data_IF_047279227431
#
_entry.id   IF_047279227431
#
_cell.length_a   1.000
_cell.length_b   1.000
_cell.length_c   1.000
_cell.angle_alpha   90.00
_cell.angle_beta   90.00
_cell.angle_gamma   90.00
#
_symmetry.space_group_name_H-M   'P 1'
#
loop_
_entity.id
_entity.type
_entity.pdbx_description
1 polymer ?
#
# COMPACT_ATOMS: atom_id res chain seq x y z
N UNK A 1 -3.66 17.88 -22.77
CA UNK A 1 -3.15 17.71 -21.33
C UNK A 1 -4.79 16.76 -21.13
N UNK A 2 -4.50 16.17 -20.71
CA UNK A 2 -6.35 15.23 -20.27
C UNK A 2 -6.64 15.62 -18.72
N UNK A 3 -7.71 15.43 -17.83
CA UNK A 3 -8.15 16.06 -17.25
C UNK A 3 -7.27 15.37 -15.98
N UNK A 4 -6.69 14.16 -15.80
CA UNK A 4 -5.90 13.76 -15.08
C UNK A 4 -4.62 14.50 -14.43
N UNK A 5 -3.87 14.94 -15.88
CA UNK A 5 -2.61 15.33 -16.15
C UNK A 5 -3.43 16.87 -15.32
N UNK A 6 -4.59 17.71 -15.37
CA UNK A 6 -4.53 18.94 -15.33
C UNK A 6 -4.72 18.86 -13.64
N UNK A 7 -5.55 17.71 -13.24
CA UNK A 7 -5.48 17.48 -11.65
C UNK A 7 -4.27 17.11 -11.40
N UNK A 8 -2.91 16.74 -11.75
CA UNK A 8 -1.69 16.82 -11.11
C UNK A 8 -1.15 17.72 -11.43
N UNK A 9 -1.20 18.70 -12.08
CA UNK A 9 -0.90 20.25 -12.30
C UNK A 9 -1.67 21.52 -11.11
N UNK A 10 -2.83 20.94 -10.67
CA UNK A 10 -3.49 21.90 -9.77
C UNK A 10 -3.09 21.12 -8.37
N UNK A 11 -1.59 20.53 -8.42
CA UNK A 11 -1.55 19.80 -6.80
C UNK A 11 -1.78 18.57 -6.18
N UNK A 12 -2.91 18.24 -7.31
CA UNK A 12 -3.34 16.75 -6.94
C UNK A 12 -2.65 15.60 -7.32
N UNK A 13 -2.33 14.49 -6.21
CA UNK A 13 -1.66 13.04 -6.57
C UNK A 13 -2.75 12.00 -6.99
N UNK A 14 -2.76 11.74 -8.78
CA UNK A 14 -3.74 10.66 -8.88
C UNK A 14 -2.98 9.50 -8.71
N UNK A 15 -4.33 8.12 -7.69
CA UNK A 15 -4.16 7.11 -7.05
C UNK A 15 -5.22 6.22 -7.89
N UNK A 16 -4.32 5.10 -8.39
CA UNK A 16 -5.42 3.96 -8.77
C UNK A 16 -5.32 2.89 -7.56
N UNK A 17 -7.04 3.13 -7.34
CA UNK A 17 -7.46 1.76 -6.37
C UNK A 17 -7.84 0.45 -6.57
N UNK A 18 -6.93 -0.26 -7.54
CA UNK A 18 -6.37 -1.29 -8.29
C UNK A 18 -4.60 -2.04 -8.12
N UNK A 19 -4.93 -3.16 -7.92
CA UNK A 19 -3.37 -3.92 -8.29
C UNK A 19 -3.96 -5.57 -8.71
N UNK A 20 -2.97 -5.61 -9.51
CA UNK A 20 -3.38 -6.61 -10.38
C UNK A 20 -2.09 -7.31 -11.28
N UNK A 21 -1.61 -8.77 -11.19
CA UNK A 21 -0.19 -9.05 -11.53
C UNK A 21 -0.14 -8.69 -13.15
N UNK A 22 -1.35 -8.68 -14.14
CA UNK A 22 -1.30 -8.95 -15.68
C UNK A 22 -1.06 -7.19 -15.57
N UNK A 23 -1.37 -6.10 -14.84
CA UNK A 23 -1.77 -4.71 -14.69
C UNK A 23 -0.15 -4.37 -14.76
N UNK A 24 0.77 -4.98 -13.69
CA UNK A 24 2.16 -4.76 -13.58
C UNK A 24 2.92 -5.14 -15.11
N UNK A 25 2.56 -6.20 -15.56
CA UNK A 25 3.61 -6.87 -15.76
C UNK A 25 3.13 -6.60 -17.93
N UNK A 26 2.42 -6.59 -18.31
CA UNK A 26 1.87 -5.57 -19.40
C UNK A 26 2.00 -4.82 -19.86
N UNK A 27 2.53 -3.73 -19.41
CA UNK A 27 2.80 -2.14 -19.66
C UNK A 27 1.97 -0.54 -19.75
N UNK A 28 0.88 -1.64 -19.26
CA UNK A 28 -0.11 -0.51 -19.01
C UNK A 28 -0.03 0.44 -17.85
N UNK A 29 0.17 -0.46 -16.98
CA UNK A 29 0.82 0.46 -15.76
C UNK A 29 1.71 1.65 -15.85
N UNK A 30 2.64 1.38 -16.82
CA UNK A 30 3.51 2.44 -17.19
C UNK A 30 2.78 3.31 -18.27
N UNK A 31 2.23 3.01 -18.94
CA UNK A 31 1.28 4.20 -19.70
C UNK A 31 0.63 5.11 -19.23
N UNK A 32 -0.08 4.71 -17.80
CA UNK A 32 -1.36 5.26 -16.99
C UNK A 32 0.15 6.18 -16.40
N UNK A 33 0.94 5.55 -15.98
CA UNK A 33 1.60 6.71 -15.18
C UNK A 33 2.53 7.84 -16.50
N UNK A 34 2.76 7.73 -17.78
CA UNK A 34 3.58 8.57 -18.48
C UNK A 34 2.44 9.22 -18.93
N UNK A 35 1.32 8.90 -19.36
CA UNK A 35 0.11 9.87 -20.22
C UNK A 35 -0.86 10.12 -19.25
N UNK A 36 -1.54 9.43 -17.97
CA UNK A 36 -2.11 10.08 -17.31
C UNK A 36 -1.91 10.55 -16.25
N UNK A 37 -0.36 10.49 -15.84
CA UNK A 37 0.17 11.08 -14.52
C UNK A 37 0.15 10.11 -13.55
N UNK A 38 -0.50 8.74 -13.38
CA UNK A 38 -1.27 8.43 -12.67
C UNK A 38 0.41 8.23 -11.38
N UNK A 39 0.16 8.92 -10.15
CA UNK A 39 1.67 9.03 -9.17
C UNK A 39 1.43 7.57 -8.18
N UNK A 40 0.03 7.21 -7.65
CA UNK A 40 0.18 5.82 -6.82
C UNK A 40 -0.64 5.40 -7.03
N UNK A 41 -0.94 3.68 -6.08
CA UNK A 41 -1.92 3.01 -6.04
C UNK A 41 -1.81 2.70 -4.94
N UNK A 42 -2.96 1.96 -4.92
CA UNK A 42 -3.22 1.44 -3.35
C UNK A 42 -4.18 -0.23 -3.42
N UNK A 43 -3.74 -1.04 -2.73
CA UNK A 43 -4.17 -2.45 -2.87
C UNK A 43 -5.35 -2.49 -1.88
N UNK A 44 -6.42 -3.83 -2.04
CA UNK A 44 -7.59 -3.90 -1.05
C UNK A 44 -7.68 -5.48 -0.67
N UNK A 45 -7.44 -5.61 0.20
CA UNK A 45 -7.59 -7.35 0.63
C UNK A 45 -8.51 -8.30 -0.37
N UNK A 46 -9.75 -7.28 -0.33
CA UNK A 46 -11.32 -7.90 -1.09
C UNK A 46 -11.01 -7.99 -2.49
N UNK A 47 -10.01 -6.88 -3.15
CA UNK A 47 -9.72 -7.03 -4.85
C UNK A 47 -8.53 -7.77 -4.94
N UNK A 48 -8.09 -8.22 -3.90
CA UNK A 48 -6.69 -9.15 -4.09
C UNK A 48 -7.16 -10.17 -4.36
N UNK A 49 -7.86 -10.82 -3.42
CA UNK A 49 -8.97 -12.13 -3.22
C UNK A 49 -9.42 -12.36 -4.16
N UNK A 50 -10.45 -11.67 -4.70
CA UNK A 50 -10.86 -11.47 -6.04
C UNK A 50 -10.13 -11.80 -7.32
N UNK A 51 -9.08 -11.33 -7.57
CA UNK A 51 -8.31 -11.45 -8.46
C UNK A 51 -7.31 -12.24 -8.58
N UNK A 52 -6.70 -13.14 -7.60
CA UNK A 52 -5.90 -13.87 -7.13
C UNK A 52 -7.30 -15.34 -7.56
N UNK A 53 -8.51 -15.48 -7.17
CA UNK A 53 -8.95 -16.65 -7.23
C UNK A 53 -10.19 -16.64 -8.76
N UNK A 54 -10.03 -15.54 -9.38
CA UNK A 54 -10.68 -15.30 -10.69
C UNK A 54 -10.09 -15.36 -12.06
N UNK A 55 -8.51 -14.92 -11.92
CA UNK A 55 -7.42 -15.31 -12.89
C UNK A 55 -6.27 -16.22 -12.82
N UNK A 56 -6.00 -16.30 -14.36
CA UNK A 56 -5.14 -17.45 -14.35
C UNK A 56 -3.69 -16.87 -13.95
N UNK A 57 -3.66 -15.61 -13.79
CA UNK A 57 -2.83 -14.33 -13.43
C UNK A 57 -1.42 -14.95 -12.50
N UNK A 58 -1.74 -15.80 -11.49
CA UNK A 58 -1.04 -16.34 -10.45
C UNK A 58 -1.00 -17.79 -10.43
N UNK A 59 -1.43 -18.68 -11.53
CA UNK A 59 -1.06 -19.95 -11.61
C UNK A 59 -0.44 -20.26 -11.32
N UNK A 60 1.28 -19.77 -12.21
CA UNK A 60 2.33 -20.31 -12.22
C UNK A 60 3.06 -19.93 -11.05
N UNK A 61 3.02 -18.61 -10.40
CA UNK A 61 3.38 -18.34 -9.09
C UNK A 61 2.90 -19.05 -7.75
N UNK A 62 1.56 -19.57 -7.96
CA UNK A 62 1.42 -20.23 -7.05
C UNK A 62 1.74 -21.92 -7.32
N UNK A 63 1.71 -22.79 -8.60
CA UNK A 63 2.63 -23.67 -8.57
C UNK A 63 3.92 -23.58 -7.51
N UNK A 64 4.77 -22.79 -8.15
CA UNK A 64 5.93 -22.18 -7.22
C UNK A 64 6.09 -22.26 -5.76
N UNK A 65 5.42 -21.84 -5.64
CA UNK A 65 4.86 -21.42 -4.04
C UNK A 65 4.54 -23.42 -3.85
N UNK A 66 4.04 -24.02 -3.84
CA UNK A 66 3.64 -25.48 -3.70
C UNK A 66 4.20 -26.49 -3.57
N UNK A 67 5.65 -26.01 -4.77
CA UNK A 67 6.58 -26.76 -4.97
C UNK A 67 8.12 -26.82 -4.05
N UNK A 68 8.05 -25.28 -3.75
CA UNK A 68 9.08 -25.59 -2.70
C UNK A 68 8.19 -25.81 -1.42
N UNK A 69 6.57 -25.57 -0.58
CA UNK A 69 6.69 -25.73 0.04
C UNK A 69 4.79 -26.11 -0.16
N UNK A 70 4.88 -27.38 0.07
CA UNK A 70 3.81 -28.58 -0.48
C UNK A 70 2.38 -28.46 0.68
N UNK A 71 3.00 -28.04 1.87
CA UNK A 71 1.84 -27.51 3.26
C UNK A 71 1.73 -26.54 3.26
N UNK A 72 1.94 -25.93 2.39
CA UNK A 72 2.24 -23.69 2.54
C UNK A 72 0.54 -23.62 2.93
N UNK A 73 -0.06 -22.83 3.75
CA UNK A 73 -1.32 -22.69 4.26
C UNK A 73 -2.02 -21.34 2.73
N UNK A 74 -3.15 -21.66 2.68
CA UNK A 74 -3.67 -20.51 1.53
C UNK A 74 -3.13 -19.22 1.83
N UNK A 75 -3.35 -18.94 2.97
CA UNK A 75 -3.46 -17.47 3.68
C UNK A 75 -1.57 -16.94 3.42
N UNK A 76 -0.60 -17.84 3.60
CA UNK A 76 0.56 -17.42 3.25
C UNK A 76 1.20 -17.86 2.11
N UNK A 77 0.24 -18.12 1.06
CA UNK A 77 0.19 -17.94 -0.62
C UNK A 77 -0.01 -16.97 -0.78
N UNK A 78 -1.36 -16.60 -0.03
CA UNK A 78 -2.08 -14.84 -0.45
C UNK A 78 -0.73 -14.07 -0.12
N UNK A 79 -0.50 -13.90 1.35
CA UNK A 79 0.35 -13.15 1.66
C UNK A 79 1.44 -12.95 0.47
N UNK A 80 2.50 -14.21 0.05
CA UNK A 80 3.54 -14.18 -0.52
C UNK A 80 2.98 -13.04 -1.54
N UNK A 81 2.16 -13.69 -2.74
CA UNK A 81 1.64 -13.15 -3.87
C UNK A 81 1.13 -11.65 -3.65
N UNK A 82 0.57 -11.15 -2.66
CA UNK A 82 0.17 -9.72 -2.72
C UNK A 82 1.45 -9.02 -2.29
N UNK A 83 2.77 -9.49 -1.40
CA UNK A 83 3.61 -8.68 -1.30
C UNK A 83 4.76 -8.64 -2.38
N UNK A 84 4.65 -9.77 -3.36
CA UNK A 84 5.12 -9.58 -4.40
C UNK A 84 4.97 -8.71 -5.74
N UNK A 85 3.39 -8.48 -5.78
CA UNK A 85 2.87 -7.63 -6.29
C UNK A 85 2.80 -5.89 -6.22
N UNK A 86 2.82 -5.68 -5.08
CA UNK A 86 3.60 -5.11 -4.02
C UNK A 86 4.36 -4.20 -4.30
N UNK A 87 5.56 -5.31 -4.51
CA UNK A 87 7.23 -5.02 -4.68
C UNK A 87 7.06 -4.69 -6.22
N UNK A 88 5.90 -5.13 -7.14
CA UNK A 88 6.59 -4.73 -8.88
C UNK A 88 5.56 -3.18 -8.69
N UNK A 89 4.78 -3.28 -7.99
CA UNK A 89 3.53 -1.88 -8.45
C UNK A 89 5.00 -0.53 -7.78
N UNK A 90 5.47 -1.03 -6.56
CA UNK A 90 6.81 -0.18 -6.00
C UNK A 90 7.90 0.38 -6.66
N UNK A 91 8.48 -1.04 -7.78
CA UNK A 91 9.64 -0.89 -8.36
C UNK A 91 9.06 -0.06 -9.58
N UNK A 92 7.30 -0.29 -10.02
CA UNK A 92 6.99 0.42 -11.33
C UNK A 92 6.67 2.12 -10.94
N UNK A 93 6.61 2.70 -9.74
CA UNK A 93 6.06 3.95 -9.47
C UNK A 93 7.76 4.53 -8.81
N UNK A 94 8.26 3.56 -8.61
CA UNK A 94 9.84 4.02 -7.95
C UNK A 94 10.46 5.75 -8.98
N UNK A 95 10.52 5.55 -10.37
CA UNK A 95 10.90 6.72 -10.93
C UNK A 95 10.09 8.13 -10.48
N UNK A 96 8.63 7.77 -10.54
CA UNK A 96 7.78 9.04 -9.93
C UNK A 96 8.23 9.87 -8.77
N UNK A 97 8.29 8.47 -7.97
CA UNK A 97 9.06 8.67 -6.33
C UNK A 97 10.76 9.45 -6.63
N UNK A 98 11.40 8.74 -7.36
CA UNK A 98 12.39 9.68 -7.02
C UNK A 98 12.64 10.84 -7.80
N UNK A 99 11.64 11.64 -8.88
CA UNK A 99 11.64 12.48 -9.27
C UNK A 99 10.92 13.34 -8.44
N UNK A 100 9.92 13.23 -7.36
CA UNK A 100 9.09 13.98 -6.99
C UNK A 100 9.59 13.75 -5.27
N UNK A 101 11.38 13.65 -5.23
CA UNK A 101 12.05 13.78 -4.08
C UNK A 101 11.52 12.95 -2.98
N UNK A 102 10.79 11.82 -3.35
CA UNK A 102 10.08 11.14 -1.87
C UNK A 102 8.47 11.88 -1.75
N UNK A 103 8.00 13.10 -2.38
CA UNK A 103 6.74 13.61 -1.72
C UNK A 103 5.25 12.84 -2.30
N UNK A 104 5.60 11.84 -3.89
CA UNK A 104 4.87 10.89 -4.59
C UNK A 104 4.77 9.45 -4.81
N UNK A 105 4.19 9.14 -5.84
CA UNK A 105 5.30 7.69 -6.57
C UNK A 105 4.74 6.49 -5.26
N UNK A 106 4.17 6.46 -4.69
CA UNK A 106 3.58 5.82 -3.29
C UNK A 106 2.79 4.29 -4.06
N UNK A 107 3.13 3.46 -3.11
CA UNK A 107 2.05 1.98 -3.20
C UNK A 107 1.86 2.13 -1.74
N UNK A 108 0.20 1.64 -1.49
CA UNK A 108 -0.69 1.48 -0.23
C UNK A 108 -0.39 -0.44 0.01
N UNK A 109 0.14 -0.59 1.14
CA UNK A 109 -0.34 -1.95 1.68
C UNK A 109 -1.50 -2.22 3.01
N UNK A 110 -2.77 -2.74 2.56
CA UNK A 110 -3.48 -2.54 4.01
C UNK A 110 -2.85 -3.75 5.05
N UNK A 111 -2.70 -3.33 6.36
CA UNK A 111 -2.87 -4.31 7.19
C UNK A 111 -3.82 -4.85 7.44
N UNK A 112 -3.77 -6.30 7.82
CA UNK A 112 -4.95 -7.19 7.94
C UNK A 112 -6.02 -6.92 8.78
N UNK A 113 -7.47 -7.22 8.43
CA UNK A 113 -8.36 -6.08 9.02
C UNK A 113 -8.69 -6.91 10.16
N UNK A 114 -8.29 -8.10 10.89
CA UNK A 114 -7.70 -8.91 12.41
C UNK A 114 -7.46 -8.37 13.60
N UNK A 115 -5.97 -7.60 13.14
CA UNK A 115 -5.56 -6.47 13.69
C UNK A 115 -5.87 -4.88 14.02
N UNK A 116 -7.32 -4.70 13.42
CA UNK A 116 -7.46 -3.30 13.10
C UNK A 116 -8.07 -2.68 14.74
N UNK A 117 -8.35 -3.49 15.76
CA UNK A 117 -9.02 -3.36 16.94
C UNK A 117 -7.85 -3.87 17.97
N UNK A 118 -6.79 -4.35 17.62
CA UNK A 118 -5.23 -3.84 18.44
C UNK A 118 -4.26 -3.51 18.23
N UNK A 119 -3.66 -2.02 18.74
CA UNK A 119 -2.96 -1.19 18.70
C UNK A 119 -1.23 -1.96 18.34
N UNK A 120 -1.23 -2.95 19.93
CA UNK A 120 0.04 -3.53 19.70
C UNK A 120 0.62 -5.07 17.71
N UNK A 121 -1.01 -5.01 17.95
CA UNK A 121 -0.75 -6.31 16.69
C UNK A 121 -0.35 -5.15 15.73
N UNK A 122 -0.99 -4.14 15.43
CA UNK A 122 -1.22 -3.32 14.01
C UNK A 122 0.47 -2.54 14.01
N UNK A 123 0.98 -2.40 15.02
CA UNK A 123 1.86 -2.09 15.08
C UNK A 123 3.31 -2.82 14.74
N UNK A 124 3.28 -3.98 15.09
CA UNK A 124 3.73 -5.25 15.12
C UNK A 124 4.11 -5.45 13.77
N UNK A 125 2.55 -5.70 13.16
CA UNK A 125 1.92 -6.37 11.92
C UNK A 125 2.26 -5.26 10.63
N UNK A 126 2.35 -3.81 10.84
CA UNK A 126 3.01 -2.64 9.69
C UNK A 126 4.17 -2.60 10.34
N UNK A 127 5.03 -3.29 10.84
CA UNK A 127 6.80 -3.18 10.74
C UNK A 127 7.21 -4.50 9.73
N UNK A 128 6.13 -5.74 10.32
CA UNK A 128 6.97 -7.04 9.91
C UNK A 128 6.09 -6.65 8.23
N UNK A 129 5.50 -5.83 7.68
CA UNK A 129 4.90 -5.75 6.56
C UNK A 129 5.56 -4.74 5.69
N UNK A 130 6.05 -3.28 6.10
CA UNK A 130 7.03 -2.89 6.07
C UNK A 130 8.62 -3.12 5.43
N UNK A 131 9.31 -3.86 6.41
CA UNK A 131 10.20 -4.22 6.44
C UNK A 131 9.80 -5.64 5.58
N UNK A 132 9.12 -6.22 4.95
CA UNK A 132 8.66 -7.74 4.35
C UNK A 132 8.91 -7.02 2.51
N UNK A 133 8.30 -5.77 2.35
CA UNK A 133 8.41 -5.23 0.85
C UNK A 133 9.76 -4.77 1.01
N UNK A 134 10.25 -4.24 1.92
CA UNK A 134 11.33 -3.22 1.80
C UNK A 134 11.44 -2.58 0.40
N UNK A 135 10.85 -1.96 0.32
CA UNK A 135 10.96 -0.15 -0.80
C UNK A 135 10.47 0.83 -0.09
N UNK A 136 11.34 2.03 -0.41
CA UNK A 136 10.98 3.31 0.14
C UNK A 136 9.83 3.76 -0.20
N UNK A 137 8.85 3.37 -0.97
CA UNK A 137 7.64 4.24 -1.83
C UNK A 137 6.95 3.14 -1.52
N UNK A 138 6.73 2.14 -0.18
CA UNK A 138 5.98 1.57 0.37
C UNK A 138 5.11 2.52 1.93
N UNK A 139 3.95 2.23 1.77
CA UNK A 139 3.04 3.21 2.47
C UNK A 139 2.32 1.74 3.42
N UNK A 140 2.29 1.82 4.65
CA UNK A 140 1.66 1.30 5.78
C UNK A 140 0.11 1.42 5.58
N UNK A 141 -1.10 1.48 5.25
CA UNK A 141 -2.07 1.19 5.44
C UNK A 141 -3.21 0.94 6.50
N UNK A 142 -3.42 1.80 7.46
CA UNK A 142 -3.77 1.99 8.66
C UNK A 142 -5.63 2.38 9.14
N UNK A 143 -6.42 1.60 9.03
CA UNK A 143 -7.52 2.53 9.40
C UNK A 143 -7.53 3.16 10.70
N UNK A 144 -8.39 4.08 11.20
CA UNK A 144 -8.65 5.07 11.67
C UNK A 144 -9.57 4.65 12.81
N UNK A 145 -9.59 3.67 13.03
CA UNK A 145 -10.15 2.87 14.80
C UNK A 145 -9.50 3.37 15.62
N UNK A 146 -9.87 3.51 17.15
CA UNK A 146 -9.38 4.10 18.55
C UNK A 146 -8.17 3.80 18.57
N UNK A 147 -7.59 2.67 18.21
CA UNK A 147 -6.93 1.39 18.52
C UNK A 147 -5.58 2.10 17.25
N UNK A 148 -5.90 2.18 15.95
CA UNK A 148 -5.06 2.52 14.81
C UNK A 148 -4.60 3.95 14.83
N UNK A 149 -5.34 5.10 15.24
CA UNK A 149 -5.06 6.45 15.09
C UNK A 149 -3.80 6.40 16.35
N UNK A 150 -3.57 5.69 18.09
CA UNK A 150 -2.34 5.63 18.07
C UNK A 150 -0.69 4.97 17.71
N UNK A 151 -1.51 4.24 16.43
CA UNK A 151 -0.41 3.36 16.18
C UNK A 151 0.51 4.04 14.88
N UNK A 152 -0.64 5.07 14.27
CA UNK A 152 0.19 6.02 13.09
C UNK A 152 0.61 6.89 13.77
N UNK A 153 0.83 7.61 15.20
CA UNK A 153 1.88 8.18 15.93
C UNK A 153 3.22 7.33 15.79
N UNK A 154 2.80 6.20 16.57
CA UNK A 154 4.12 5.56 16.71
C UNK A 154 4.91 4.99 15.54
N UNK A 155 4.02 4.32 14.37
CA UNK A 155 5.14 4.52 13.29
C UNK A 155 5.64 5.07 12.44
N UNK A 156 4.63 6.51 12.31
CA UNK A 156 4.99 7.76 12.21
C UNK A 156 6.71 8.15 12.59
N UNK A 157 6.65 8.53 13.79
CA UNK A 157 8.29 8.73 14.48
C UNK A 157 9.07 7.43 14.38
N UNK A 158 8.91 6.20 13.61
CA UNK A 158 10.07 5.15 12.96
C UNK A 158 10.23 5.23 11.64
N UNK A 159 9.73 6.62 10.95
CA UNK A 159 9.92 6.78 9.63
C UNK A 159 9.01 5.69 9.40
N UNK A 160 7.94 5.08 9.54
CA UNK A 160 6.95 4.21 8.32
C UNK A 160 6.35 5.23 7.94
N UNK A 161 6.27 5.52 6.47
CA UNK A 161 5.24 5.82 6.18
C UNK A 161 3.88 5.46 6.25
N UNK A 162 2.83 5.69 6.62
CA UNK A 162 1.61 5.60 7.11
C UNK A 162 0.40 5.99 5.90
N UNK A 163 -0.46 5.37 5.37
CA UNK A 163 -2.11 5.94 4.67
C UNK A 163 -3.03 5.87 5.45
N UNK A 164 -3.70 6.63 6.02
CA UNK A 164 -4.61 6.66 7.02
C UNK A 164 -5.68 6.61 5.96
N UNK A 165 -6.63 5.59 6.98
CA UNK A 165 -8.17 4.97 5.75
C UNK A 165 -9.36 5.10 6.87
N UNK A 166 -10.38 4.81 6.07
CA UNK A 166 -11.58 4.27 6.65
C UNK A 166 -11.79 5.68 7.73
N UNK A 167 -11.92 6.83 7.16
CA UNK A 167 -11.61 8.45 7.94
C UNK A 167 -14.01 8.68 7.87
N UNK A 168 -14.44 8.56 8.53
CA UNK A 168 -15.99 8.88 8.37
C UNK A 168 -16.24 10.04 8.84
N UNK A 169 -16.00 11.17 9.61
CA UNK A 169 -15.90 12.08 10.18
C UNK A 169 -15.30 13.33 11.09
N UNK A 170 -15.11 14.34 11.10
CA UNK A 170 -14.12 15.36 11.44
C UNK A 170 -13.84 15.04 12.25
N UNK A 171 -14.12 14.44 13.54
CA UNK A 171 -13.60 13.77 14.89
C UNK A 171 -12.21 12.74 14.40
N UNK A 172 -12.62 12.22 13.86
CA UNK A 172 -11.56 11.45 12.97
C UNK A 172 -10.47 11.28 12.35
N UNK A 173 -10.90 12.42 11.58
CA UNK A 173 -9.56 13.29 10.88
C UNK A 173 -8.40 14.27 11.23
N UNK A 174 -9.29 15.05 12.44
CA UNK A 174 -8.81 15.63 13.39
C UNK A 174 -7.70 15.23 14.11
N UNK A 175 -7.76 13.79 14.77
CA UNK A 175 -7.73 12.90 15.96
C UNK A 175 -6.29 12.01 15.08
N UNK A 176 -6.12 11.72 13.90
CA UNK A 176 -5.83 11.17 13.00
C UNK A 176 -4.25 12.20 12.44
N UNK A 177 -4.91 13.67 12.07
CA UNK A 177 -4.01 14.29 11.52
C UNK A 177 -2.86 14.61 12.87
N UNK A 178 -3.65 14.85 14.21
CA UNK A 178 -2.44 15.11 15.16
C UNK A 178 -1.93 14.00 15.98
N UNK A 179 -2.43 12.79 15.39
CA UNK A 179 -1.37 11.86 16.05
C UNK A 179 -0.02 11.92 14.17
N UNK A 180 -0.74 12.33 13.34
CA UNK A 180 0.26 11.75 12.47
C UNK A 180 1.61 12.98 12.68
N UNK A 181 0.91 14.50 12.78
CA UNK A 181 1.74 15.88 13.26
C UNK A 181 2.63 15.41 14.74
N UNK A 182 2.41 14.56 15.50
CA UNK A 182 2.82 14.15 16.92
C UNK A 182 3.91 13.14 16.38
N UNK A 183 4.01 12.15 15.41
CA UNK A 183 4.92 11.28 14.89
C UNK A 183 5.63 12.17 14.17
N UNK A 184 5.64 13.20 13.46
CA UNK A 184 6.51 13.77 12.52
C UNK A 184 7.92 14.46 13.44
N UNK A 185 6.74 14.84 14.80
CA UNK A 185 7.81 15.91 15.85
C UNK A 185 8.65 15.26 16.40
N UNK A 186 8.21 13.66 16.66
CA UNK A 186 8.92 12.89 17.35
C UNK A 186 10.31 11.90 16.39
N UNK A 187 10.01 12.24 15.21
CA UNK A 187 10.91 11.56 13.98
C UNK A 187 12.06 13.12 13.73
N UNK A 188 13.35 12.45 14.82
CA UNK A 188 14.12 13.54 14.44
C UNK A 188 15.93 12.84 14.23
#
# INVERSE_FOLDING_TARGET
>A
MNPLQQLRAAGQSIWLDYIRRQLLASGDLRRLIEEDGLSGMTGNPALFDKVIAGSSDYDEALRGILLASPDARAIDMYERLALDDIRMAADRLRPVYDCENGCDGFVSLDVPPTVARDRRATIAEARRLFRAVDRPNVMIKIPATPEGIPAVEELTAEGINVNITLIFSLAQYEAAAQAYLRGCLLYT
#
